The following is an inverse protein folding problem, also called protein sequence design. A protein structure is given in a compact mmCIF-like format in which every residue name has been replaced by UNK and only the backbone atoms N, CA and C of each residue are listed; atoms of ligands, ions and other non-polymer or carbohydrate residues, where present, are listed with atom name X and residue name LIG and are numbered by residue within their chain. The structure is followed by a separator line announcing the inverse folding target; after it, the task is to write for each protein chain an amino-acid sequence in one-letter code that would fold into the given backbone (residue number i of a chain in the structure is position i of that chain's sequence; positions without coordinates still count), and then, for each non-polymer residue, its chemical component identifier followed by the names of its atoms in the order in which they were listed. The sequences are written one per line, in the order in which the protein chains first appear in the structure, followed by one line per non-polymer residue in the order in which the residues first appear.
data_IF_622204104042
#
_entry.id   IF_622204104042
#
_cell.length_a   1.000
_cell.length_b   1.000
_cell.length_c   1.000
_cell.angle_alpha   90.00
_cell.angle_beta   90.00
_cell.angle_gamma   90.00
#
_symmetry.space_group_name_H-M   'P 1'
#
loop_
_entity.id
_entity.type
_entity.pdbx_description
1 polymer ?
#
# COMPACT_ATOMS: atom_id res chain seq x y z
N UNK A 1 8.08 14.49 -7.27
CA UNK A 1 9.15 15.40 -6.17
C UNK A 1 8.00 15.99 -5.11
N UNK A 2 7.06 16.77 -5.47
CA UNK A 2 6.48 17.39 -4.17
C UNK A 2 5.83 16.60 -3.21
N UNK A 3 5.21 15.13 -3.77
CA UNK A 3 4.43 14.31 -2.80
C UNK A 3 5.38 13.88 -2.03
N UNK A 4 6.96 12.96 -2.98
CA UNK A 4 8.06 12.85 -1.63
C UNK A 4 8.76 13.63 -0.77
N UNK A 5 8.21 15.27 -1.34
CA UNK A 5 8.81 16.31 -0.26
C UNK A 5 7.94 16.55 1.16
N UNK A 6 7.07 16.40 0.69
CA UNK A 6 5.88 16.83 1.71
C UNK A 6 5.72 15.46 2.28
N UNK A 7 5.84 13.77 2.30
CA UNK A 7 6.22 13.16 3.03
C UNK A 7 7.40 12.89 3.88
N UNK A 8 8.81 13.73 3.11
CA UNK A 8 9.54 14.36 4.11
C UNK A 8 9.34 14.83 5.14
N UNK A 9 8.83 16.14 4.98
CA UNK A 9 8.08 16.95 5.58
C UNK A 9 7.33 16.32 7.43
N UNK A 10 6.43 15.59 6.73
CA UNK A 10 5.41 14.73 7.62
C UNK A 10 6.51 14.10 8.55
N UNK A 11 7.30 13.54 8.09
CA UNK A 11 8.10 12.40 8.74
C UNK A 11 9.32 12.74 9.40
N UNK A 12 9.77 13.71 9.03
CA UNK A 12 10.94 14.50 9.93
C UNK A 12 10.87 15.72 10.57
N UNK A 13 9.93 16.68 9.94
CA UNK A 13 8.97 17.92 10.67
C UNK A 13 7.90 18.07 11.22
N UNK A 14 7.05 16.88 11.34
CA UNK A 14 5.76 17.05 11.94
C UNK A 14 5.23 17.71 10.57
N UNK A 15 5.47 17.95 9.41
CA UNK A 15 4.41 18.54 8.62
C UNK A 15 2.63 17.66 8.88
N UNK A 16 1.71 18.47 8.80
CA UNK A 16 0.17 17.90 8.92
C UNK A 16 0.00 16.60 8.08
N UNK A 17 -1.00 16.04 8.79
CA UNK A 17 -1.51 14.82 8.15
C UNK A 17 -3.01 15.10 7.85
N UNK A 18 -3.39 14.61 7.26
CA UNK A 18 -4.65 15.28 6.37
C UNK A 18 -5.71 13.89 6.39
N UNK A 19 -6.44 13.82 7.57
CA UNK A 19 -7.55 12.44 7.77
C UNK A 19 -9.05 12.94 7.95
N UNK A 20 -9.76 12.93 6.46
CA UNK A 20 -11.31 13.23 7.21
C UNK A 20 -12.06 12.12 8.04
N UNK A 21 -11.17 10.58 7.86
CA UNK A 21 -11.93 9.92 8.91
C UNK A 21 -11.30 10.00 10.61
N UNK A 22 -10.46 10.99 10.75
CA UNK A 22 -10.37 10.61 11.70
C UNK A 22 -11.10 11.91 12.34
N UNK A 23 -11.60 11.94 13.56
CA UNK A 23 -12.86 12.23 14.23
C UNK A 23 -11.68 13.70 14.90
N UNK A 24 -10.60 13.51 15.14
CA UNK A 24 -9.97 14.83 15.81
C UNK A 24 -9.90 16.01 15.05
N UNK A 25 -9.48 14.95 13.62
CA UNK A 25 -8.79 16.15 12.43
C UNK A 25 -10.43 16.79 11.80
N UNK A 26 -11.53 16.32 11.77
CA UNK A 26 -13.01 16.91 11.87
C UNK A 26 -13.01 17.76 12.59
N UNK A 27 -12.43 17.97 14.38
CA UNK A 27 -12.85 19.34 15.19
C UNK A 27 -11.55 20.06 14.65
N UNK A 28 -11.00 20.12 13.50
CA UNK A 28 -9.46 21.27 13.12
C UNK A 28 -8.52 21.17 14.07
N UNK A 29 -8.33 20.02 14.68
CA UNK A 29 -7.08 19.47 15.15
C UNK A 29 -6.13 19.03 13.97
N UNK A 30 -4.75 19.64 14.35
CA UNK A 30 -3.26 19.33 13.33
C UNK A 30 -3.54 17.58 13.94
N UNK A 31 -3.05 16.99 13.27
CA UNK A 31 -2.21 15.78 13.10
C UNK A 31 -1.16 15.76 12.96
N UNK A 32 -0.17 14.98 12.93
CA UNK A 32 1.25 14.59 12.69
C UNK A 32 1.36 13.01 13.15
N UNK A 33 2.19 12.76 11.87
CA UNK A 33 2.35 10.84 12.07
C UNK A 33 3.55 11.26 13.59
N UNK A 34 3.35 10.00 14.13
CA UNK A 34 3.86 9.35 15.12
C UNK A 34 5.01 8.71 14.52
N UNK A 35 6.02 8.24 15.02
CA UNK A 35 7.93 7.41 15.10
C UNK A 35 7.32 6.38 14.24
N UNK A 36 6.80 5.64 14.44
CA UNK A 36 6.45 4.26 13.65
C UNK A 36 5.18 4.17 12.59
N UNK A 37 4.44 5.52 12.40
CA UNK A 37 3.48 5.79 11.82
C UNK A 37 4.00 6.01 9.97
N UNK A 38 3.72 5.04 9.08
CA UNK A 38 3.12 5.08 7.84
C UNK A 38 3.12 6.25 7.39
N UNK A 39 3.87 7.34 6.61
CA UNK A 39 4.14 7.95 5.57
C UNK A 39 2.88 8.15 4.50
N UNK A 40 2.13 9.42 4.39
CA UNK A 40 1.03 8.87 3.45
C UNK A 40 0.92 10.43 3.00
N UNK A 41 1.74 11.23 3.14
CA UNK A 41 1.80 12.31 2.02
C UNK A 41 0.43 13.07 1.94
N UNK A 42 0.06 13.72 0.93
CA UNK A 42 -1.50 14.02 -0.03
C UNK A 42 -2.45 13.12 0.29
N UNK A 43 -2.50 12.09 0.52
CA UNK A 43 -3.27 10.98 -0.13
C UNK A 43 -3.80 11.10 1.45
N UNK A 44 -5.60 10.15 1.42
CA UNK A 44 -5.56 9.79 2.28
C UNK A 44 -5.12 8.79 3.30
N UNK A 45 -4.56 7.52 2.44
CA UNK A 45 -4.07 6.29 3.46
C UNK A 45 -2.80 6.58 2.76
N UNK A 46 -2.17 5.34 3.23
CA UNK A 46 -0.88 5.18 2.94
C UNK A 46 -0.99 3.67 1.78
N UNK A 47 -1.77 3.36 1.53
CA UNK A 47 -2.37 2.43 0.75
C UNK A 47 -2.53 3.26 -0.79
N UNK A 48 -3.08 4.40 -0.82
CA UNK A 48 -3.35 5.07 -1.66
C UNK A 48 -2.30 5.75 -2.54
N UNK A 49 -1.12 6.24 -1.11
CA UNK A 49 -0.12 6.88 -1.55
C UNK A 49 1.12 5.88 -2.54
N UNK A 50 1.28 4.68 -2.09
CA UNK A 50 1.37 2.90 -2.80
C UNK A 50 1.17 3.02 -3.58
N UNK A 51 -0.16 3.05 -4.13
CA UNK A 51 -0.93 2.56 -5.59
C UNK A 51 -0.72 3.55 -6.31
N UNK A 52 -0.71 5.01 -6.25
CA UNK A 52 0.04 5.95 -7.14
C UNK A 52 1.24 5.89 -7.24
N UNK A 53 2.34 5.59 -6.72
CA UNK A 53 3.36 5.52 -6.70
C UNK A 53 3.63 4.15 -7.91
N UNK A 54 3.36 2.67 -7.50
CA UNK A 54 3.08 1.63 -8.22
C UNK A 54 2.70 2.57 -9.90
N UNK A 55 1.54 3.34 -10.24
CA UNK A 55 1.69 4.00 -11.79
C UNK A 55 2.52 4.95 -12.09
N UNK A 56 3.19 5.67 -11.16
CA UNK A 56 4.10 6.99 -11.11
C UNK A 56 5.39 6.70 -11.56
N UNK A 57 5.84 5.81 -10.84
CA UNK A 57 7.71 5.59 -10.51
C UNK A 57 7.66 4.53 -12.05
N UNK A 58 6.84 3.29 -12.38
CA UNK A 58 7.38 3.16 -13.57
C UNK A 58 7.57 3.57 -14.89
N UNK A 59 6.69 5.08 -14.87
CA UNK A 59 6.57 5.62 -15.85
C UNK A 59 7.93 6.88 -16.26
N UNK A 60 8.32 7.14 -14.89
CA UNK A 60 9.97 7.95 -14.60
C UNK A 60 10.53 7.17 -14.86
N UNK A 61 10.88 5.83 -14.46
CA UNK A 61 11.72 5.15 -14.65
C UNK A 61 12.37 4.82 -16.41
N UNK A 62 11.10 4.41 -16.69
CA UNK A 62 10.77 4.04 -18.32
C UNK A 62 11.63 5.47 -19.46
N UNK A 63 11.10 6.91 -18.86
CA UNK A 63 11.67 7.87 -19.36
C UNK A 63 12.57 7.80 -18.80
N UNK A 64 13.86 7.97 -17.43
CA UNK A 64 15.14 7.73 -17.14
C UNK A 64 16.04 6.84 -17.70
N UNK A 65 15.53 5.85 -18.42
CA UNK A 65 16.24 4.49 -19.40
C UNK A 65 16.07 5.36 -20.86
N UNK A 66 15.03 5.66 -21.21
CA UNK A 66 14.98 5.97 -22.70
C UNK A 66 15.78 7.47 -23.19
N UNK A 67 15.72 8.38 -21.92
CA UNK A 67 16.08 9.56 -22.00
C UNK A 67 17.41 9.43 -23.15
N UNK A 68 17.70 10.57 -23.98
CA UNK A 68 19.16 10.79 -24.70
C UNK A 68 19.86 11.74 -24.27
N UNK A 69 19.38 12.81 -23.16
CA UNK A 69 20.00 13.72 -22.65
C UNK A 69 20.28 13.33 -20.97
N UNK A 70 21.42 13.66 -20.98
CA UNK A 70 22.19 13.23 -19.94
C UNK A 70 21.50 13.88 -18.59
N UNK A 71 21.71 15.06 -18.57
CA UNK A 71 20.88 15.95 -17.57
C UNK A 71 19.86 15.05 -16.90
N UNK A 72 18.67 15.46 -18.06
CA UNK A 72 17.24 14.80 -18.02
C UNK A 72 17.49 13.28 -17.45
N UNK A 73 18.21 12.51 -17.74
CA UNK A 73 18.26 11.05 -17.45
C UNK A 73 18.42 11.16 -15.81
N UNK A 74 19.62 12.07 -15.20
CA UNK A 74 19.80 12.19 -14.07
C UNK A 74 18.52 12.66 -12.81
N UNK A 75 17.99 13.85 -13.35
CA UNK A 75 16.84 14.20 -12.92
C UNK A 75 15.94 13.08 -12.32
N UNK A 76 15.28 13.01 -13.91
CA UNK A 76 14.54 11.61 -13.43
C UNK A 76 14.95 10.73 -12.71
N UNK A 77 15.97 9.77 -12.52
CA UNK A 77 16.55 8.91 -11.37
C UNK A 77 16.62 9.50 -10.43
N UNK A 78 16.79 10.27 -10.13
CA UNK A 78 17.10 11.35 -8.73
C UNK A 78 15.17 11.38 -7.96
N UNK A 79 14.52 11.72 -8.85
CA UNK A 79 12.91 12.02 -8.59
C UNK A 79 12.34 10.84 -8.24
N UNK A 80 12.59 9.54 -9.03
CA UNK A 80 12.54 8.05 -9.08
C UNK A 80 12.96 8.04 -8.00
N UNK A 81 14.17 7.68 -7.18
CA UNK A 81 15.07 7.69 -5.78
C UNK A 81 14.07 7.99 -4.74
N UNK A 82 13.85 9.50 -5.13
CA UNK A 82 12.81 9.91 -3.98
C UNK A 82 11.59 9.29 -3.94
N UNK A 83 11.25 9.11 -4.81
CA UNK A 83 9.47 8.38 -5.31
C UNK A 83 9.77 6.39 -4.49
N UNK A 84 10.82 6.18 -4.37
CA UNK A 84 10.92 5.07 -4.03
C UNK A 84 11.25 4.67 -2.43
N UNK A 85 11.73 6.32 -1.68
CA UNK A 85 11.96 6.30 -0.80
C UNK A 85 10.85 6.80 0.03
N UNK A 86 9.49 7.07 -0.39
CA UNK A 86 8.55 7.44 0.14
C UNK A 86 7.43 6.31 -0.65
N UNK A 87 7.75 5.23 -1.66
CA UNK A 87 7.08 4.06 -1.07
C UNK A 87 7.54 3.31 0.03
N UNK A 88 8.88 3.32 0.33
CA UNK A 88 9.26 2.07 0.88
C UNK A 88 8.73 2.86 2.74
N UNK A 89 8.73 4.25 2.75
CA UNK A 89 8.18 5.34 4.10
C UNK A 89 6.97 4.44 4.21
N UNK A 90 6.19 4.53 2.86
CA UNK A 90 4.25 4.03 3.36
C UNK A 90 4.80 2.73 4.06
N UNK A 91 5.55 2.20 4.30
CA UNK A 91 5.40 0.90 4.70
C UNK A 91 4.71 -0.36 4.19
N UNK A 92 4.04 -0.28 2.55
CA UNK A 92 2.98 -0.92 2.29
C UNK A 92 3.42 -1.86 1.20
N UNK A 93 3.45 -3.26 1.72
CA UNK A 93 3.68 -4.60 1.61
C UNK A 93 3.18 -4.69 -0.14
N UNK A 94 2.35 -4.75 -0.07
CA UNK A 94 1.59 -5.21 -1.52
C UNK A 94 2.13 -4.18 -2.74
N UNK A 95 2.06 -2.77 -2.42
CA UNK A 95 2.14 -1.99 -3.35
C UNK A 95 3.78 -2.01 -3.25
N UNK A 96 4.20 -1.89 -2.32
CA UNK A 96 6.39 -2.49 -2.98
C UNK A 96 6.20 -3.82 -3.64
N UNK A 97 5.98 -4.90 -3.44
CA UNK A 97 5.64 -6.41 -4.39
C UNK A 97 4.96 -5.84 -5.83
N UNK A 98 4.20 -5.06 -5.83
CA UNK A 98 3.90 -5.02 -7.26
C UNK A 98 4.13 -4.61 -8.35
N UNK A 99 5.35 -3.00 -7.52
CA UNK A 99 6.31 -2.08 -8.05
C UNK A 99 7.41 -3.02 -8.60
N UNK A 100 7.80 -4.16 -7.80
CA UNK A 100 8.81 -4.68 -7.88
C UNK A 100 8.52 -5.82 -9.28
N UNK A 101 7.26 -6.20 -9.52
CA UNK A 101 6.71 -6.34 -10.62
C UNK A 101 6.90 -5.69 -11.87
N UNK A 102 6.43 -4.74 -11.59
CA UNK A 102 6.67 -3.47 -12.89
C UNK A 102 7.80 -3.49 -12.92
N UNK A 103 8.89 -3.39 -12.30
CA UNK A 103 10.35 -2.94 -12.72
C UNK A 103 10.69 -4.01 -13.19
N UNK A 104 10.05 -5.42 -13.17
CA UNK A 104 10.86 -6.09 -13.83
C UNK A 104 10.42 -6.59 -15.42
N UNK A 105 8.97 -5.74 -15.44
CA UNK A 105 8.59 -5.53 -17.14
C UNK A 105 9.06 -4.58 -17.48
N UNK A 106 9.58 -3.24 -17.10
CA UNK A 106 10.58 -1.98 -17.28
C UNK A 106 11.90 -2.63 -18.20
N UNK A 107 12.41 -3.16 -16.92
CA UNK A 107 13.81 -3.62 -17.26
C UNK A 107 14.02 -4.89 -18.37
N UNK A 108 12.83 -5.47 -18.93
CA UNK A 108 13.03 -6.38 -19.74
C UNK A 108 12.45 -5.82 -21.19
N UNK A 109 11.73 -4.78 -20.83
CA UNK A 109 10.97 -4.00 -22.31
C UNK A 109 12.31 -3.27 -22.53
N UNK A 110 12.75 -2.17 -21.80
CA UNK A 110 13.42 -1.52 -22.31
C UNK A 110 15.00 -2.41 -23.08
N UNK A 111 15.19 -3.10 -21.99
CA UNK A 111 16.24 -4.50 -22.44
C UNK A 111 15.89 -4.91 -23.67
N UNK A 112 14.96 -5.59 -23.98
CA UNK A 112 14.53 -5.99 -25.48
C UNK A 112 14.85 -5.58 -26.47
N UNK A 113 14.92 -3.82 -26.50
CA UNK A 113 15.46 -2.59 -27.34
C UNK A 113 16.58 -2.87 -28.00
N UNK A 114 17.28 -3.29 -27.33
CA UNK A 114 18.85 -3.50 -27.88
C UNK A 114 18.73 -4.30 -28.89
N UNK A 115 19.84 -4.01 -29.85
CA UNK A 115 20.07 -4.91 -30.89
C UNK A 115 20.37 -6.48 -30.93
N UNK A 116 20.96 -6.79 -30.22
CA UNK A 116 21.69 -8.22 -30.22
C UNK A 116 21.44 -8.96 -28.74
N UNK A 117 21.46 -10.17 -28.36
CA UNK A 117 20.70 -11.03 -27.21
C UNK A 117 22.15 -10.53 -26.73
N UNK A 118 23.22 -10.78 -27.16
CA UNK A 118 24.14 -10.57 -25.62
C UNK A 118 23.98 -9.02 -25.19
N UNK A 119 23.94 -7.98 -26.26
CA UNK A 119 23.60 -6.62 -25.27
C UNK A 119 22.02 -6.72 -24.74
N UNK A 120 21.33 -7.17 -24.67
CA UNK A 120 19.71 -7.63 -24.24
C UNK A 120 20.00 -7.68 -23.00
N UNK A 121 20.95 -9.13 -22.72
CA UNK A 121 21.52 -9.59 -21.96
C UNK A 121 22.07 -8.94 -20.74
N UNK A 122 23.28 -8.25 -21.17
CA UNK A 122 23.95 -7.36 -20.70
C UNK A 122 23.56 -6.11 -20.09
N UNK A 123 22.12 -5.48 -20.62
CA UNK A 123 21.31 -4.61 -20.56
C UNK A 123 20.82 -4.74 -19.20
N UNK A 124 19.99 -6.00 -19.26
CA UNK A 124 18.76 -6.70 -18.61
C UNK A 124 19.86 -6.53 -17.28
N UNK A 125 21.00 -7.22 -16.99
CA UNK A 125 21.91 -7.96 -15.62
C UNK A 125 22.36 -6.46 -15.04
N UNK A 126 22.38 -5.20 -16.00
CA UNK A 126 23.03 -3.96 -15.74
C UNK A 126 21.95 -3.65 -14.95
N UNK A 127 20.78 -3.59 -15.52
CA UNK A 127 19.72 -2.46 -14.98
C UNK A 127 19.08 -3.06 -13.66
N UNK A 128 19.43 -4.84 -13.64
CA UNK A 128 18.90 -5.55 -12.59
C UNK A 128 19.56 -5.25 -11.63
N UNK A 129 20.64 -5.61 -11.59
CA UNK A 129 21.99 -5.47 -10.40
C UNK A 129 21.88 -3.47 -9.75
N UNK A 130 21.81 -2.68 -10.92
CA UNK A 130 21.68 -0.94 -10.51
C UNK A 130 20.70 -0.98 -9.51
N UNK A 131 19.30 -1.75 -9.82
CA UNK A 131 17.97 -1.13 -9.14
C UNK A 131 17.56 -2.28 -8.13
N UNK A 132 18.69 -3.38 -8.03
CA UNK A 132 18.09 -4.27 -6.87
C UNK A 132 18.97 -3.23 -5.52
N UNK A 133 20.17 -3.07 -6.36
CA UNK A 133 21.27 -2.37 -5.44
C UNK A 133 20.77 -1.09 -4.72
N UNK A 134 20.08 0.00 -5.32
CA UNK A 134 18.95 0.85 -5.57
C UNK A 134 18.46 0.76 -3.95
N UNK A 135 17.11 -0.63 -4.16
CA UNK A 135 16.17 -0.93 -3.63
C UNK A 135 16.92 -1.80 -2.32
N UNK A 136 18.00 -2.25 -2.48
CA UNK A 136 18.92 -2.77 -0.92
C UNK A 136 19.19 -1.24 -0.14
N UNK A 137 19.92 -0.50 -0.74
CA UNK A 137 20.06 0.63 0.20
C UNK A 137 19.11 1.15 0.39
N UNK A 138 18.11 1.66 -0.51
CA UNK A 138 16.22 2.14 0.48
C UNK A 138 15.91 1.28 1.90
N UNK A 139 15.91 -0.04 1.71
CA UNK A 139 15.76 -0.92 2.72
C UNK A 139 16.57 -0.90 3.85
N UNK A 140 17.58 -1.15 3.60
CA UNK A 140 18.51 -0.86 4.53
C UNK A 140 18.66 0.48 5.36
N UNK A 141 18.06 1.40 4.53
CA UNK A 141 18.27 3.03 5.13
C UNK A 141 16.87 3.54 5.97
N UNK A 142 16.27 3.24 5.33
CA UNK A 142 14.37 3.85 5.81
C UNK A 142 13.27 2.51 5.65
N UNK A 143 14.05 1.44 5.80
CA UNK A 143 12.73 0.06 5.33
C UNK A 143 12.35 -0.46 6.41
N UNK A 144 12.72 -0.30 8.10
CA UNK A 144 12.71 -1.19 9.10
C UNK A 144 11.07 -1.67 9.35
N UNK A 145 10.11 -0.25 9.45
CA UNK A 145 8.77 -0.58 9.53
C UNK A 145 8.48 -1.39 8.18
N UNK A 146 9.42 -1.47 6.84
CA UNK A 146 8.32 -2.60 6.14
C UNK A 146 8.88 -3.97 5.96
N UNK A 147 10.06 -4.20 6.86
CA UNK A 147 11.36 -5.39 7.26
C UNK A 147 10.17 -6.05 8.43
N UNK A 148 10.10 -5.48 9.51
CA UNK A 148 9.11 -5.71 10.96
C UNK A 148 7.80 -5.92 10.28
N UNK A 149 7.17 -5.30 9.30
CA UNK A 149 5.84 -5.81 8.36
C UNK A 149 5.95 -7.13 7.48
N UNK A 150 6.71 -7.68 6.99
CA UNK A 150 7.35 -8.59 6.40
C UNK A 150 7.24 -9.66 7.21
N UNK A 151 7.97 -9.35 8.10
CA UNK A 151 8.91 -10.10 9.64
C UNK A 151 7.32 -10.88 10.33
N UNK A 152 5.94 -10.42 10.55
CA UNK A 152 4.65 -10.53 10.87
C UNK A 152 4.59 -11.42 9.91
N UNK A 153 4.62 -11.75 8.41
CA UNK A 153 3.92 -12.52 7.61
C UNK A 153 4.83 -13.94 7.65
N UNK A 154 6.03 -13.68 8.18
CA UNK A 154 7.07 -14.89 8.02
C UNK A 154 6.74 -15.57 9.29
N UNK A 155 6.75 -14.77 10.09
CA UNK A 155 6.42 -16.02 12.03
C UNK A 155 5.38 -16.56 12.16
N UNK A 156 3.94 -16.27 10.90
CA UNK A 156 2.97 -17.10 10.92
C UNK A 156 3.38 -18.32 10.10
N UNK A 157 4.60 -18.77 9.49
CA UNK A 157 5.26 -20.03 9.03
C UNK A 157 6.46 -20.47 9.64
N UNK A 158 6.47 -21.14 11.23
CA UNK A 158 7.68 -21.82 11.68
C UNK A 158 8.85 -22.35 11.24
N UNK A 159 8.56 -22.95 10.03
CA UNK A 159 9.76 -23.45 9.20
C UNK A 159 10.34 -22.61 8.46
N UNK A 160 9.92 -21.28 8.27
CA UNK A 160 10.43 -20.34 7.51
C UNK A 160 11.05 -19.37 8.41
N UNK A 161 10.78 -19.50 9.32
CA UNK A 161 11.25 -18.41 10.50
C UNK A 161 12.87 -19.06 11.09
N UNK A 162 12.18 -20.07 11.56
CA UNK A 162 14.29 -20.21 11.97
C UNK A 162 15.48 -20.20 11.14
N UNK A 163 15.07 -19.93 10.26
CA UNK A 163 15.85 -19.70 8.97
C UNK A 163 16.29 -18.09 9.23
N UNK A 164 15.59 -17.12 9.12
CA UNK A 164 15.64 -15.90 9.46
C UNK A 164 15.92 -15.18 10.73
N UNK A 165 15.60 -16.14 11.81
CA UNK A 165 16.12 -15.94 13.05
C UNK A 165 17.69 -15.05 13.12
N UNK A 166 18.81 -15.68 12.15
CA UNK A 166 20.36 -15.72 12.10
C UNK A 166 20.15 -14.35 11.60
N UNK A 167 19.79 -14.06 10.62
CA UNK A 167 19.21 -12.87 9.23
C UNK A 167 18.67 -11.75 10.43
N UNK A 168 17.64 -11.75 11.17
CA UNK A 168 16.86 -10.54 12.07
C UNK A 168 18.46 -10.34 13.33
N UNK A 169 19.29 -11.44 14.31
CA UNK A 169 19.54 -10.77 14.91
C UNK A 169 21.04 -9.45 14.17
N UNK A 170 21.67 -10.23 12.53
CA UNK A 170 22.18 -9.25 12.40
C UNK A 170 21.72 -7.87 11.53
N UNK A 171 20.29 -8.08 11.40
CA UNK A 171 19.86 -6.95 10.47
C UNK A 171 19.67 -6.10 12.03
N UNK A 172 19.43 -6.89 12.77
CA UNK A 172 18.67 -5.95 14.21
C UNK A 172 20.13 -4.94 14.89
N UNK A 173 21.21 -5.75 15.12
CA UNK A 173 22.92 -5.03 15.23
C UNK A 173 23.07 -4.09 14.13
N UNK A 174 22.63 -4.18 12.62
CA UNK A 174 22.85 -2.90 12.18
C UNK A 174 22.06 -1.62 12.20
N UNK A 175 20.74 -2.22 12.53
CA UNK A 175 19.64 -1.20 12.92
C UNK A 175 20.22 -0.68 14.14
N UNK A 176 20.46 -0.92 14.94
CA UNK A 176 21.23 -0.62 16.55
C UNK A 176 22.20 0.62 15.94
N UNK A 177 23.37 0.01 15.31
CA UNK A 177 24.37 0.76 14.71
C UNK A 177 24.10 2.46 13.72
N UNK A 178 23.55 1.98 13.31
CA UNK A 178 22.79 2.90 12.15
C UNK A 178 22.23 3.99 13.07
N UNK A 179 21.30 3.58 13.69
CA UNK A 179 20.50 5.21 15.07
C UNK A 179 21.01 5.96 15.36
N UNK A 180 22.52 5.08 15.76
CA UNK A 180 22.80 5.97 16.62
C UNK A 180 24.04 6.93 15.83
N UNK A 181 24.35 6.28 14.57
CA UNK A 181 24.64 7.44 13.64
C UNK A 181 24.23 8.52 12.70
N UNK A 182 22.39 7.86 12.60
CA UNK A 182 21.63 8.70 12.37
C UNK A 182 21.24 9.52 13.49
N UNK A 183 21.31 9.35 14.24
CA UNK A 183 20.96 10.17 15.73
C UNK A 183 21.97 11.77 16.07
N UNK A 184 23.35 11.42 15.79
CA UNK A 184 24.64 11.68 15.63
C UNK A 184 24.24 12.98 14.53
N UNK A 185 24.34 12.35 13.49
CA UNK A 185 23.95 13.36 12.16
C UNK A 185 22.53 14.00 12.09
N UNK A 186 21.84 13.50 13.22
CA UNK A 186 20.41 14.66 12.78
C UNK A 186 20.61 15.96 14.13
N UNK A 187 21.55 15.60 15.13
CA UNK A 187 22.26 16.73 15.98
C UNK A 187 23.11 17.27 15.69
N UNK A 188 24.16 17.09 15.09
CA UNK A 188 24.99 18.08 13.84
C UNK A 188 24.27 18.90 13.05
N UNK A 189 22.46 18.12 12.25
CA UNK A 189 22.28 19.31 11.52
C UNK A 189 21.46 19.88 11.97
N UNK A 190 21.23 19.90 13.44
CA UNK A 190 19.85 20.77 13.95
C UNK A 190 18.71 20.23 13.58
N UNK A 191 18.50 18.91 13.15
CA UNK A 191 17.24 18.64 13.31
C UNK A 191 16.15 17.68 14.16
N UNK A 192 17.45 17.46 15.37
CA UNK A 192 16.45 17.22 16.42
C UNK A 192 15.57 17.41 17.41
N UNK A 193 15.88 18.67 17.16
CA UNK A 193 14.81 19.65 18.33
C UNK A 193 13.76 20.08 18.22
N UNK A 194 13.17 19.60 16.83
CA UNK A 194 11.37 19.89 16.37
C UNK A 194 10.75 19.22 17.48
N UNK A 195 10.15 19.88 18.08
CA UNK A 195 8.80 19.10 19.09
C UNK A 195 7.49 19.34 18.14
N UNK A 196 6.63 18.32 18.21
CA UNK A 196 5.18 18.47 18.04
C UNK A 196 4.46 19.94 18.24
N UNK A 197 4.34 20.72 17.23
CA UNK A 197 3.41 21.74 17.55
C UNK A 197 2.15 21.55 18.48
N UNK A 198 2.38 22.85 19.09
CA UNK A 198 0.97 22.75 20.48
C UNK A 198 -0.20 23.15 19.59
N UNK A 199 -1.22 22.22 20.47
CA UNK A 199 -2.44 21.62 19.79
C UNK A 199 -2.59 20.68 18.85
N UNK A 200 -1.74 19.72 18.92
CA UNK A 200 -1.71 18.60 17.62
C UNK A 200 -1.47 17.47 18.27
N UNK A 201 -2.33 16.26 17.96
CA UNK A 201 -2.05 15.22 18.34
C UNK A 201 -1.28 13.90 17.72
N UNK A 202 -0.73 13.08 17.73
CA UNK A 202 -0.11 12.36 16.96
C UNK A 202 -1.07 11.09 16.49
N UNK A 203 -1.03 11.19 15.34
CA UNK A 203 -1.81 9.75 14.42
C UNK A 203 -0.80 9.20 13.74
N UNK A 204 -1.33 7.91 14.29
CA UNK A 204 -0.67 6.46 14.34
C UNK A 204 -1.75 5.86 13.16
N UNK A 205 -1.05 5.73 12.09
CA UNK A 205 -2.10 5.04 11.51
C UNK A 205 -1.48 3.09 10.92
N UNK A 206 -0.42 2.97 12.01
CA UNK A 206 0.26 1.53 12.12
C UNK A 206 -1.16 0.74 11.95
N UNK A 207 -1.07 -0.22 11.63
CA UNK A 207 -2.27 -1.53 12.31
C UNK A 207 -2.41 -1.77 13.34
N UNK A 208 -1.45 -1.51 13.94
CA UNK A 208 -1.49 -1.34 15.74
C UNK A 208 -2.63 -0.38 16.20
N UNK A 209 -3.80 -0.74 16.32
CA UNK A 209 -4.51 -0.23 17.22
C UNK A 209 -4.09 0.44 18.63
N UNK A 210 -4.11 1.67 18.85
CA UNK A 210 -3.84 2.50 19.73
C UNK A 210 -4.64 1.35 21.04
N UNK A 211 -3.50 1.00 21.56
CA UNK A 211 -3.85 0.12 22.81
C UNK A 211 -4.10 1.43 23.90
N UNK A 212 -5.15 1.51 24.60
CA UNK A 212 -5.10 1.72 25.91
C UNK A 212 -5.21 1.23 27.00
N UNK A 213 -3.51 1.45 26.99
CA UNK A 213 -3.26 0.59 27.93
C UNK A 213 -3.97 1.24 29.42
N UNK A 214 -4.30 0.47 30.45
CA UNK A 214 -4.46 1.62 31.80
C UNK A 214 -3.02 1.35 31.94
N UNK A 215 -2.73 2.51 32.74
CA UNK A 215 -1.42 2.84 32.61
C UNK A 215 -0.28 2.42 33.53
N UNK A 216 -0.67 1.34 34.22
CA UNK A 216 -0.25 0.86 35.83
C UNK A 216 0.35 -0.70 35.00
N UNK A 217 0.60 -1.01 33.51
CA UNK A 217 1.55 -2.35 33.35
C UNK A 217 1.74 -2.45 32.14
N UNK A 218 3.05 -2.16 31.85
CA UNK A 218 3.93 -1.87 30.36
C UNK A 218 4.00 -2.98 30.46
N UNK A 219 3.56 -4.22 29.48
CA UNK A 219 4.16 -5.34 29.19
C UNK A 219 5.14 -5.55 28.57
N UNK A 220 6.66 -6.07 28.72
CA UNK A 220 7.38 -5.93 28.62
C UNK A 220 8.00 -6.51 27.27
N UNK A 221 6.66 -7.43 26.77
CA UNK A 221 7.54 -8.63 25.45
C UNK A 221 6.33 -9.01 24.60
N UNK A 222 5.29 -8.33 24.43
CA UNK A 222 4.13 -8.60 23.91
C UNK A 222 4.14 -8.15 22.04
N UNK A 223 3.75 -9.15 21.56
CA UNK A 223 3.59 -9.04 19.50
C UNK A 223 2.44 -7.93 19.43
N UNK A 224 2.10 -7.33 18.66
CA UNK A 224 1.10 -6.41 18.41
C UNK A 224 0.19 -7.44 18.07
N UNK A 225 -0.14 -8.70 17.52
CA UNK A 225 -1.34 -9.84 17.28
C UNK A 225 -1.70 -10.11 18.64
N UNK A 226 -1.24 -9.75 19.89
CA UNK A 226 -1.54 -10.17 21.23
C UNK A 226 -2.81 -9.27 21.66
N UNK A 227 -2.03 -8.09 21.07
CA UNK A 227 -2.91 -6.66 21.45
C UNK A 227 -4.84 -6.90 21.02
N UNK A 228 -4.52 -7.33 20.22
CA UNK A 228 -6.32 -8.04 19.89
C UNK A 228 -7.06 -8.89 20.12
N UNK A 229 -6.18 -10.21 21.31
CA UNK A 229 -6.75 -10.71 22.03
C UNK A 229 -7.92 -10.19 22.76
N UNK A 230 -7.94 -9.09 23.71
CA UNK A 230 -8.42 -8.96 24.35
C UNK A 230 -9.11 -7.62 24.34
N UNK A 231 -9.15 -7.14 23.54
CA UNK A 231 -9.90 -5.86 23.06
C UNK A 231 -11.59 -6.80 23.00
N UNK A 232 -12.73 -6.99 23.68
CA UNK A 232 -13.85 -7.26 23.74
C UNK A 232 -14.83 -6.42 22.53
N UNK A 233 -15.59 -7.26 21.62
CA UNK A 233 -16.43 -7.44 20.40
C UNK A 233 -17.81 -6.35 21.68
N UNK A 234 -17.98 -5.40 21.29
CA UNK A 234 -19.60 -4.86 21.37
C UNK A 234 -20.55 -5.17 20.73
N UNK A 235 -21.18 -6.63 21.58
CA UNK A 235 -22.50 -7.02 20.19
C UNK A 235 -23.88 -6.59 20.75
N UNK A 236 -24.81 -5.79 19.40
CA UNK A 236 -26.20 -5.56 19.98
C UNK A 236 -26.93 -7.06 20.18
N UNK A 237 -26.98 -7.08 21.28
CA UNK A 237 -28.34 -8.13 21.68
C UNK A 237 -29.64 -7.45 21.91
N UNK A 238 -30.69 -8.09 20.92
CA UNK A 238 -32.12 -7.84 20.68
C UNK A 238 -32.63 -8.97 21.85
N UNK A 239 -33.41 -8.27 22.76
CA UNK A 239 -33.94 -9.78 23.68
C UNK A 239 -35.61 -9.27 23.51
N UNK A 240 -36.32 -9.82 22.96
CA UNK A 240 -37.91 -9.80 23.23
C UNK A 240 -38.54 -10.67 24.51
N UNK A 241 -38.80 -9.94 25.45
CA UNK A 241 -39.33 -10.34 26.52
C UNK A 241 -40.93 -10.96 25.96
N UNK A 242 -41.43 -11.99 27.09
CA UNK A 242 -42.60 -12.94 27.32
C UNK A 242 -43.69 -11.61 26.95
N UNK A 243 -43.47 -10.60 27.22
CA UNK A 243 -44.34 -9.28 27.04
C UNK A 243 -44.68 -8.83 25.88
N UNK A 244 -43.58 -8.87 24.80
CA UNK A 244 -43.27 -8.86 23.64
C UNK A 244 -42.53 -7.35 23.10
N UNK A 245 -41.93 -6.88 24.72
CA UNK A 245 -40.99 -5.61 24.67
C UNK A 245 -39.81 -6.17 24.25
N UNK A 246 -39.33 -5.24 23.19
CA UNK A 246 -38.09 -5.48 22.65
C UNK A 246 -37.21 -4.85 22.87
N UNK A 247 -35.98 -5.24 24.01
CA UNK A 247 -35.16 -4.37 24.62
C UNK A 247 -33.58 -4.57 23.97
N UNK A 248 -33.39 -3.72 23.32
CA UNK A 248 -31.66 -3.65 22.39
C UNK A 248 -30.37 -3.21 23.66
N UNK A 249 -29.94 -4.34 23.88
CA UNK A 249 -28.88 -4.26 25.04
C UNK A 249 -27.38 -4.06 24.01
N UNK A 250 -26.28 -3.50 24.43
CA UNK A 250 -25.13 -3.77 24.14
C UNK A 250 -24.14 -5.04 25.33
N UNK A 251 -23.94 -5.76 25.00
CA UNK A 251 -23.26 -6.86 25.64
C UNK A 251 -21.69 -6.68 24.44
N UNK A 252 -20.65 -6.95 26.10
CA UNK A 252 -19.34 -7.10 26.23
C UNK A 252 -19.13 -8.75 25.69
N UNK A 253 -18.91 -9.16 24.29
CA UNK A 253 -18.25 -10.51 23.99
C UNK A 253 -16.93 -10.62 23.63
N UNK A 254 -16.19 -11.74 24.29
CA UNK A 254 -15.13 -11.92 24.33
C UNK A 254 -14.81 -12.27 22.58
N UNK A 255 -14.02 -11.58 22.01
CA UNK A 255 -13.85 -11.70 20.70
C UNK A 255 -13.02 -13.54 20.13
N UNK A 256 -13.64 -13.63 19.06
CA UNK A 256 -13.47 -14.96 19.07
C UNK A 256 -12.91 -15.02 17.76
N UNK A 257 -11.32 -15.21 17.38
CA UNK A 257 -10.98 -15.58 16.46
C UNK A 257 -10.95 -16.20 15.77
N UNK A 258 -11.24 -16.13 13.82
CA UNK A 258 -11.52 -17.52 13.38
C UNK A 258 -9.83 -18.17 13.00
N UNK A 259 -10.51 -19.50 12.18
CA UNK A 259 -9.14 -19.80 11.71
C UNK A 259 -8.40 -19.35 10.91
N UNK A 260 -8.74 -19.01 10.49
CA UNK A 260 -8.39 -18.27 9.34
C UNK A 260 -7.47 -16.95 9.81
N UNK A 261 -7.87 -16.12 10.62
CA UNK A 261 -7.28 -15.01 11.24
C UNK A 261 -6.00 -15.47 12.23
N UNK A 262 -6.19 -17.07 12.92
CA UNK A 262 -5.20 -17.30 13.53
C UNK A 262 -3.72 -18.08 12.73
N UNK A 263 -4.47 -18.49 11.51
CA UNK A 263 -3.43 -19.04 10.57
C UNK A 263 -3.02 -17.87 9.81
N UNK A 264 -3.23 -17.08 9.39
CA UNK A 264 -2.79 -16.08 8.48
C UNK A 264 -2.76 -14.72 8.21
N UNK A 265 -3.34 -14.55 9.88
CA UNK A 265 -3.05 -13.49 10.60
C UNK A 265 -4.90 -12.18 10.35
N UNK A 266 -4.65 -11.64 10.91
CA UNK A 266 -6.08 -10.79 11.26
C UNK A 266 -6.42 -10.20 9.99
N UNK A 267 -5.69 -9.63 9.16
CA UNK A 267 -5.47 -8.77 7.60
C UNK A 267 -6.17 -9.94 7.03
N UNK A 268 -5.76 -10.82 6.96
CA UNK A 268 -5.93 -11.80 5.64
C UNK A 268 -7.17 -12.96 6.03
N UNK A 269 -7.38 -12.84 7.47
CA UNK A 269 -8.32 -13.42 8.03
C UNK A 269 -9.93 -12.89 7.71
N UNK A 270 -9.74 -11.35 7.64
CA UNK A 270 -10.84 -10.58 7.19
C UNK A 270 -11.29 -10.81 6.46
N UNK A 271 -10.57 -10.54 5.00
CA UNK A 271 -10.63 -10.73 3.61
C UNK A 271 -11.10 -11.84 3.19
N UNK A 272 -10.71 -13.13 4.23
CA UNK A 272 -11.20 -15.02 3.98
C UNK A 272 -12.67 -15.03 4.35
N UNK A 273 -13.39 -14.53 5.50
CA UNK A 273 -14.26 -14.79 6.20
C UNK A 273 -14.99 -13.80 5.93
N UNK A 274 -15.03 -12.69 6.22
CA UNK A 274 -15.89 -11.70 5.52
C UNK A 274 -15.77 -10.81 3.76
N UNK A 275 -15.06 -10.41 3.70
CA UNK A 275 -14.88 -9.43 2.60
C UNK A 275 -15.14 -9.67 1.40
N UNK A 276 -14.50 -11.12 0.83
CA UNK A 276 -14.42 -11.71 0.11
C UNK A 276 -15.90 -12.65 -0.52
N UNK A 277 -16.23 -13.28 0.88
CA UNK A 277 -17.64 -14.01 0.90
C UNK A 277 -18.55 -13.30 0.70
N UNK A 278 -18.52 -11.55 1.01
CA UNK A 278 -19.81 -10.93 1.04
C UNK A 278 -19.63 -10.31 -0.83
N UNK A 279 -18.40 -10.24 -1.25
CA UNK A 279 -18.45 -10.02 -2.97
C UNK A 279 -19.15 -10.81 -3.53
N UNK A 280 -18.89 -12.39 -3.46
CA UNK A 280 -19.08 -13.08 -4.06
C UNK A 280 -20.95 -13.59 -3.57
N UNK A 281 -21.34 -13.48 -2.97
CA UNK A 281 -22.34 -12.98 -2.48
C UNK A 281 -23.63 -11.73 -3.34
N UNK A 282 -23.09 -10.85 -3.28
CA UNK A 282 -23.33 -9.78 -3.85
C UNK A 282 -23.03 -10.02 -5.80
N UNK A 283 -22.01 -10.97 -6.41
CA UNK A 283 -22.57 -11.61 -7.15
C UNK A 283 -23.88 -12.32 -7.58
N UNK A 284 -23.69 -13.45 -6.48
CA UNK A 284 -24.54 -14.56 -6.20
C UNK A 284 -26.25 -13.52 -6.66
N UNK A 285 -26.36 -12.75 -6.21
CA UNK A 285 -27.67 -11.61 -5.99
C UNK A 285 -27.91 -11.53 -7.67
N UNK A 286 -27.04 -11.18 -8.48
CA UNK A 286 -27.16 -10.97 -9.81
C UNK A 286 -26.24 -11.35 -10.69
N UNK A 287 -25.34 -12.63 -11.18
CA UNK A 287 -24.51 -12.91 -11.53
C UNK A 287 -24.33 -11.48 -12.60
N UNK A 288 -25.14 -11.34 -13.82
CA UNK A 288 -24.81 -10.43 -15.05
C UNK A 288 -24.77 -9.06 -14.19
N UNK A 289 -25.39 -8.29 -13.67
CA UNK A 289 -25.27 -7.04 -13.37
C UNK A 289 -24.52 -6.62 -11.80
N UNK A 290 -24.71 -7.77 -10.82
CA UNK A 290 -24.13 -7.38 -9.98
C UNK A 290 -24.88 -6.94 -8.87
N UNK A 291 -24.64 -6.66 -7.36
CA UNK A 291 -25.59 -6.56 -6.52
C UNK A 291 -26.01 -4.99 -6.82
N UNK A 292 -25.08 -4.49 -7.43
CA UNK A 292 -25.01 -2.52 -7.65
C UNK A 292 -23.42 -2.20 -6.82
N UNK A 293 -23.15 -0.67 -7.44
CA UNK A 293 -22.00 0.07 -6.73
C UNK A 293 -22.57 0.46 -5.57
N UNK A 294 -20.83 0.41 -4.45
CA UNK A 294 -21.02 0.65 -3.28
C UNK A 294 -22.42 -0.36 -2.39
N UNK A 295 -22.55 -1.32 -2.73
CA UNK A 295 -23.57 -2.24 -2.01
C UNK A 295 -23.05 -3.36 -1.12
N UNK A 296 -21.65 -3.65 -1.14
CA UNK A 296 -21.14 -4.67 -0.41
C UNK A 296 -20.81 -4.20 0.59
N UNK A 297 -21.75 -4.21 1.95
CA UNK A 297 -20.79 -4.21 3.19
C UNK A 297 -20.77 -5.32 4.11
N UNK A 298 -20.17 -5.21 5.26
CA UNK A 298 -20.21 -5.60 6.77
C UNK A 298 -21.34 -5.96 7.48
N UNK A 299 -21.62 -6.66 7.83
CA UNK A 299 -22.89 -6.90 8.65
C UNK A 299 -22.13 -6.69 10.18
N UNK A 300 -21.37 -5.71 10.36
CA UNK A 300 -20.76 -5.39 11.58
C UNK A 300 -21.92 -4.86 12.47
N UNK A 301 -21.92 -5.18 13.65
CA UNK A 301 -22.61 -4.59 14.98
C UNK A 301 -22.57 -3.41 15.27
N UNK A 302 -21.74 -2.47 14.11
CA UNK A 302 -21.89 -0.84 14.53
C UNK A 302 -22.38 -0.37 13.38
N UNK A 303 -23.03 0.80 13.65
CA UNK A 303 -24.21 1.55 13.17
C UNK A 303 -23.58 2.07 11.78
N UNK A 304 -22.63 1.82 11.44
CA UNK A 304 -22.27 2.01 9.72
C UNK A 304 -22.72 1.63 8.78
N UNK A 305 -23.61 2.05 8.18
CA UNK A 305 -23.80 1.33 7.07
C UNK A 305 -23.20 1.94 5.90
N UNK A 306 -21.54 1.82 6.11
CA UNK A 306 -20.65 2.10 5.27
C UNK A 306 -20.78 0.63 3.98
N UNK A 307 -20.35 1.26 2.38
CA UNK A 307 -19.88 0.58 1.74
C UNK A 307 -18.30 -0.43 2.14
N UNK A 308 -18.42 -1.16 1.97
CA UNK A 308 -17.01 -1.65 2.71
C UNK A 308 -16.02 -2.26 1.54
N UNK A 309 -14.68 -1.61 1.89
CA UNK A 309 -13.70 -2.25 0.56
C UNK A 309 -13.43 -3.38 0.94
N UNK A 310 -13.58 -4.06 -0.54
CA UNK A 310 -13.23 -5.31 -0.34
C UNK A 310 -12.16 -5.90 -0.35
N UNK A 311 -11.72 -5.00 -0.27
CA UNK A 311 -9.62 -5.30 -0.42
C UNK A 311 -9.05 -6.37 -1.39
N UNK A 312 -10.07 -6.14 -2.55
CA UNK A 312 -9.45 -7.07 -4.08
C UNK A 312 -10.59 -6.40 -4.63
N UNK A 313 -9.84 -5.63 -5.94
CA UNK A 313 -10.98 -4.59 -7.17
C UNK A 313 -11.42 -6.21 -8.16
N UNK A 314 -10.94 -7.10 -8.04
CA UNK A 314 -11.57 -7.93 -8.80
C UNK A 314 -12.70 -8.86 -8.25
N UNK A 315 -12.85 -8.62 -7.27
CA UNK A 315 -14.04 -9.43 -6.45
C UNK A 315 -14.85 -8.30 -6.47
N UNK A 316 -14.60 -7.05 -5.64
CA UNK A 316 -15.72 -5.46 -5.63
C UNK A 316 -16.06 -5.55 -7.34
N UNK A 317 -15.24 -5.10 -8.19
CA UNK A 317 -15.81 -4.99 -9.53
C UNK A 317 -17.23 -6.41 -10.13
N UNK A 318 -16.69 -7.41 -9.65
CA UNK A 318 -17.46 -8.63 -10.08
C UNK A 318 -18.68 -8.94 -9.34
N UNK A 319 -18.64 -8.06 -7.96
CA UNK A 319 -19.89 -8.78 -6.87
C UNK A 319 -20.55 -7.14 -7.54
N UNK A 320 -20.33 -5.81 -7.21
CA UNK A 320 -20.96 -4.79 -7.28
C UNK A 320 -21.61 -4.49 -9.29
N UNK A 321 -21.08 -5.02 -10.04
CA UNK A 321 -21.43 -5.01 -11.38
C UNK A 321 -21.54 -6.37 -11.72
N UNK A 322 -21.49 -6.94 -11.92
CA UNK A 322 -21.53 -8.67 -12.45
C UNK A 322 -20.36 -8.81 -13.55
N UNK A 323 -20.80 -10.06 -14.38
CA UNK A 323 -20.11 -10.41 -15.20
C UNK A 323 -19.97 -9.21 -16.22
N UNK A 324 -20.68 -8.46 -16.76
CA UNK A 324 -20.72 -7.48 -17.60
C UNK A 324 -19.80 -6.37 -17.22
N UNK A 325 -19.99 -5.62 -16.49
CA UNK A 325 -18.89 -4.96 -15.53
C UNK A 325 -18.25 -4.95 -15.14
N UNK A 326 -17.51 -6.60 -14.94
CA UNK A 326 -16.01 -6.72 -14.89
C UNK A 326 -15.52 -7.69 -15.93
N UNK A 327 -16.33 -7.85 -17.50
CA UNK A 327 -15.62 -7.81 -18.94
C UNK A 327 -15.24 -6.35 -19.48
N UNK A 328 -16.17 -5.69 -18.98
CA UNK A 328 -16.30 -3.84 -19.58
C UNK A 328 -15.26 -3.40 -18.55
N UNK A 329 -14.50 -3.28 -17.50
CA UNK A 329 -13.35 -2.48 -16.94
C UNK A 329 -12.19 -3.60 -16.92
N UNK A 330 -12.11 -4.43 -17.18
CA UNK A 330 -10.99 -5.60 -16.80
C UNK A 330 -10.58 -5.53 -18.33
N UNK A 331 -11.79 -5.25 -19.35
CA UNK A 331 -11.67 -5.02 -20.90
C UNK A 331 -11.14 -4.12 -21.50
N UNK A 332 -10.79 -2.78 -21.00
CA UNK A 332 -10.54 -1.36 -20.93
C UNK A 332 -8.90 -2.10 -20.67
N UNK A 333 -8.67 -2.07 -19.53
CA UNK A 333 -7.39 -2.25 -18.89
C UNK A 333 -6.86 -3.38 -20.03
N UNK A 334 -7.02 -4.56 -20.04
CA UNK A 334 -6.79 -5.33 -21.29
C UNK A 334 -6.55 -4.72 -22.56
N UNK A 335 -7.44 -3.74 -23.34
CA UNK A 335 -6.79 -3.32 -24.48
C UNK A 335 -5.92 -1.99 -24.47
N UNK A 336 -6.23 -1.24 -23.27
CA UNK A 336 -4.71 -0.72 -22.78
C UNK A 336 -3.48 -0.98 -23.06
N UNK A 337 -3.33 -2.54 -22.40
CA UNK A 337 -2.26 -2.78 -22.81
C UNK A 337 -1.99 -3.92 -23.97
N UNK A 338 -2.92 -3.77 -25.31
CA UNK A 338 -2.75 -4.64 -26.32
C UNK A 338 -1.73 -3.22 -27.12
N UNK A 339 -2.61 -1.94 -26.45
CA UNK A 339 -2.40 -0.84 -27.26
C UNK A 339 -0.83 -0.42 -26.90
N UNK A 340 -0.38 -0.35 -25.62
CA UNK A 340 0.88 0.11 -24.74
C UNK A 340 1.70 -0.79 -25.83
N UNK A 341 1.71 -2.30 -25.97
CA UNK A 341 2.28 -3.37 -25.86
C UNK A 341 2.89 -2.39 -27.77
N UNK A 342 1.70 -2.60 -29.13
CA UNK A 342 2.56 -2.22 -30.24
C UNK A 342 3.16 -1.09 -30.43
N UNK A 343 3.58 -0.53 -29.21
CA UNK A 343 4.31 1.06 -29.04
C UNK A 343 5.21 0.53 -28.22
N UNK A 344 5.94 -0.37 -28.06
CA UNK A 344 7.05 -0.73 -26.90
C UNK A 344 8.39 -0.45 -27.72
N UNK A 345 8.55 -0.38 -29.05
CA UNK A 345 9.32 -0.61 -29.83
C UNK A 345 9.19 0.57 -31.01
N UNK A 346 8.61 1.34 -30.69
CA UNK A 346 8.52 2.80 -31.30
C UNK A 346 9.81 3.37 -30.99
N UNK A 347 9.94 4.06 -32.54
CA UNK A 347 11.38 4.91 -33.12
C UNK A 347 11.77 5.99 -32.30
N UNK A 348 10.23 6.76 -32.11
CA UNK A 348 10.13 7.83 -30.94
C UNK A 348 10.24 7.94 -29.75
N UNK A 349 11.18 7.79 -29.09
CA UNK A 349 11.56 7.71 -27.31
C UNK A 349 10.45 8.24 -26.32
N UNK A 350 9.77 9.34 -26.74
CA UNK A 350 8.72 9.39 -26.20
C UNK A 350 7.76 8.77 -26.17
N UNK A 351 7.43 7.98 -26.99
CA UNK A 351 6.10 7.41 -27.22
C UNK A 351 6.42 5.89 -26.36
N UNK A 352 7.79 5.36 -26.83
CA UNK A 352 8.22 4.57 -26.31
C UNK A 352 8.21 4.39 -24.90
N UNK A 353 8.65 5.44 -24.05
CA UNK A 353 8.85 5.22 -22.59
C UNK A 353 7.65 5.43 -22.22
N UNK A 354 6.49 6.30 -22.72
CA UNK A 354 5.01 6.11 -22.30
C UNK A 354 4.23 4.73 -22.30
N UNK A 355 4.59 3.65 -23.68
CA UNK A 355 3.92 2.78 -24.09
C UNK A 355 4.67 1.73 -22.90
N UNK A 356 6.10 1.29 -22.51
CA UNK A 356 7.01 0.84 -21.52
C UNK A 356 6.58 1.04 -20.09
N UNK A 357 6.20 2.32 -20.52
CA UNK A 357 5.97 3.18 -18.32
C UNK A 357 4.81 2.62 -18.12
N UNK A 358 3.38 2.71 -18.85
CA UNK A 358 2.08 2.96 -18.76
C UNK A 358 2.22 1.26 -18.84
N UNK A 359 2.51 0.14 -19.04
CA UNK A 359 2.41 -1.08 -19.84
C UNK A 359 2.65 -1.70 -18.64
N UNK A 360 3.48 -1.59 -17.96
CA UNK A 360 4.71 -1.80 -16.73
C UNK A 360 3.63 -1.58 -15.43
N UNK A 361 3.58 -0.36 -15.33
CA UNK A 361 2.37 0.34 -14.14
C UNK A 361 1.54 -0.04 -14.39
N UNK A 362 0.77 -0.52 -15.34
CA UNK A 362 -0.63 -1.47 -15.63
C UNK A 362 -0.35 -2.66 -15.08
N UNK A 363 0.19 -3.33 -15.17
CA UNK A 363 0.61 -5.07 -15.03
C UNK A 363 0.83 -4.67 -12.82
N UNK A 364 1.65 -3.82 -12.41
CA UNK A 364 1.97 -3.63 -11.23
C UNK A 364 0.97 -3.23 -10.82
N UNK A 365 -0.34 -2.30 -11.20
CA UNK A 365 -1.87 -1.68 -10.64
C UNK A 365 -2.41 -3.08 -10.82
N UNK A 366 -2.77 -3.91 -11.39
CA UNK A 366 -3.61 -5.15 -11.80
C UNK A 366 -3.12 -6.19 -10.18
N UNK A 367 -1.67 -6.39 -10.22
CA UNK A 367 -1.50 -7.02 -8.55
C UNK A 367 -1.63 -6.34 -7.56
N UNK A 368 -1.22 -5.33 -7.43
CA UNK A 368 -1.87 -4.23 -6.37
C UNK A 368 -3.66 -4.54 -6.48
N UNK A 369 -4.00 -4.25 -6.95
CA UNK A 369 -5.80 -4.35 -7.29
C UNK A 369 -6.18 -6.01 -7.20
N UNK A 370 -5.36 -6.92 -6.73
CA UNK A 370 -6.05 -8.07 -6.22
C UNK A 370 -5.76 -8.42 -4.69
N UNK A 371 -5.09 -7.10 -4.07
CA UNK A 371 -5.03 -7.16 -2.72
C UNK A 371 -5.75 -5.79 -1.88
N UNK A 372 -6.11 -4.92 -2.67
CA UNK A 372 -6.25 -3.49 -2.56
C UNK A 372 -7.28 -3.03 -3.16
N UNK A 373 -8.42 -1.86 -2.91
CA UNK A 373 -9.49 -1.68 -4.00
C UNK A 373 -8.84 -0.54 -4.48
N UNK A 374 -7.69 -0.71 -5.53
CA UNK A 374 -6.74 0.53 -6.15
C UNK A 374 -7.47 1.72 -6.78
N UNK A 375 -8.60 1.01 -7.55
CA UNK A 375 -9.31 1.87 -8.52
C UNK A 375 -10.01 2.91 -8.11
N UNK A 376 -10.68 2.09 -6.40
CA UNK A 376 -11.17 3.12 -5.68
C UNK A 376 -10.61 4.24 -5.14
N UNK A 377 -9.83 4.59 -5.18
CA UNK A 377 -9.07 5.43 -4.41
C UNK A 377 -9.03 6.65 -5.98
N UNK A 378 -9.77 7.87 -5.65
CA UNK A 378 -9.80 9.07 -6.32
C UNK A 378 -8.51 9.25 -7.31
N UNK A 379 -7.64 9.51 -6.46
CA UNK A 379 -6.02 9.85 -6.80
C UNK A 379 -5.63 9.22 -7.63
N UNK A 380 -5.84 7.49 -7.67
CA UNK A 380 -4.94 6.89 -8.33
C UNK A 380 -5.66 6.54 -9.44
N UNK A 381 -7.50 6.17 -9.34
CA UNK A 381 -8.03 5.98 -10.50
C UNK A 381 -7.99 7.21 -11.46
N UNK A 382 -7.87 8.69 -11.13
CA UNK A 382 -7.97 9.92 -12.07
C UNK A 382 -6.02 9.64 -12.79
N UNK A 383 -5.51 9.48 -11.83
CA UNK A 383 -4.16 9.65 -13.12
C UNK A 383 -3.72 8.44 -14.20
N UNK A 384 -4.26 7.38 -13.62
CA UNK A 384 -4.17 6.10 -14.37
C UNK A 384 -5.04 5.90 -15.25
N UNK A 385 -6.32 6.72 -15.37
CA UNK A 385 -7.10 6.89 -16.17
C UNK A 385 -7.12 7.95 -17.42
N UNK A 386 -6.19 9.24 -16.77
CA UNK A 386 -5.71 10.74 -17.19
C UNK A 386 -4.43 9.82 -18.29
N UNK A 387 -3.90 9.48 -17.84
CA UNK A 387 -2.39 8.64 -18.33
C UNK A 387 -2.75 7.78 -19.74
N UNK A 388 -4.00 6.50 -19.69
CA UNK A 388 -4.17 6.36 -20.60
C UNK A 388 -5.06 6.51 -21.61
N UNK A 389 -5.81 7.68 -21.23
CA UNK A 389 -6.10 8.86 -22.19
C UNK A 389 -5.41 9.53 -23.20
N UNK A 390 -4.10 10.06 -22.32
CA UNK A 390 -3.06 10.70 -22.83
C UNK A 390 -2.20 9.91 -23.68
N UNK A 391 -2.06 8.46 -23.46
CA UNK A 391 -1.34 7.36 -24.28
C UNK A 391 -2.06 7.11 -25.40
N UNK A 392 -3.18 6.88 -25.47
CA UNK A 392 -4.08 6.65 -26.75
C UNK A 392 -4.12 7.81 -27.54
N UNK A 393 -3.76 9.04 -27.28
CA UNK A 393 -3.82 10.15 -28.53
C UNK A 393 -1.95 9.93 -28.54
N UNK A 394 -1.17 9.84 -28.07
CA UNK A 394 0.15 9.92 -28.51
C UNK A 394 0.53 8.52 -29.35
#
# INVERSE_FOLDING_TARGET
LLISFYGLGQKYWYWPVYSTMNREFSKGIRLYLTEHARVQSTFGGHYDLGAYLVIVLPILLSFAYLSEKKWERRVLHLTHAFGLWLLVMSASRTPFAAYGLAILFIITLVSSREKTWLKKTGSFIKKSFGMGFLIMIMMLSFGQDMYERFLQVVEGYPEIYEKYEIAEESFNSLNAQRKIYRDELYSKLGLTSLAPPENSIGFDNSDIAPVLVPTDEVPTTIRPSDVYKDIPDLVKVTTTSADGVTTTSIVEKERTWSDNALKYGLSMGIRLDTLWPNAIKGFMKNPLLGSGYATLNKETSYHFLEADSTDNNFLRVLGETGLLGFITFFGIILATLQRTWKHINDKKVFRAAIAIGLFSASIGLLANAAYIDVYAASKVAFTYWGLVGFALTV
#
